data_IF_540026856383
#
_entry.id   IF_540026856383
#
_cell.length_a   1.000
_cell.length_b   1.000
_cell.length_c   1.000
_cell.angle_alpha   90.00
_cell.angle_beta   90.00
_cell.angle_gamma   90.00
#
_symmetry.space_group_name_H-M   'P 1'
#
loop_
_entity.id
_entity.type
_entity.pdbx_description
1 polymer ?
#
# COMPACT_ATOMS: atom_id res chain seq x y z
N UNK A 1 7.22 19.21 31.79
CA UNK A 1 6.73 17.84 31.86
C UNK A 1 5.58 17.66 32.35
N UNK A 2 4.40 17.85 31.41
CA UNK A 2 3.03 17.91 31.89
C UNK A 2 2.17 17.40 30.15
N UNK A 3 2.77 16.51 29.36
CA UNK A 3 2.09 16.47 28.46
C UNK A 3 1.70 14.68 28.38
N UNK A 4 1.51 13.82 28.84
CA UNK A 4 1.46 12.28 28.59
C UNK A 4 0.69 11.59 30.01
N UNK A 5 -0.77 12.31 30.50
CA UNK A 5 -1.53 12.22 31.12
C UNK A 5 -3.39 12.27 30.59
N UNK A 6 -3.23 11.98 28.98
CA UNK A 6 -3.93 11.69 28.86
C UNK A 6 -4.22 9.98 28.37
N UNK A 7 -5.15 9.48 28.97
CA UNK A 7 -5.60 8.11 28.35
C UNK A 7 -5.67 7.30 27.74
N UNK A 8 -4.18 7.40 27.04
CA UNK A 8 -3.94 6.57 25.70
C UNK A 8 -3.16 5.33 26.31
N UNK A 9 -4.10 4.25 25.42
CA UNK A 9 -4.22 3.07 25.60
C UNK A 9 -5.32 2.70 26.15
N UNK A 10 -5.86 2.28 26.04
CA UNK A 10 -6.68 0.50 26.56
C UNK A 10 -4.97 0.07 26.77
N UNK A 11 -4.26 -0.29 27.58
CA UNK A 11 -3.08 -0.97 27.65
C UNK A 11 -3.39 -2.32 28.24
N UNK A 12 -3.46 -3.22 26.98
CA UNK A 12 -3.30 -4.34 27.37
C UNK A 12 -2.29 -4.63 28.24
N UNK A 13 -2.61 -5.27 29.48
CA UNK A 13 -1.40 -5.03 30.78
C UNK A 13 -0.09 -5.76 30.22
N UNK A 14 -0.30 -7.25 29.29
CA UNK A 14 0.64 -7.64 28.97
C UNK A 14 1.43 -7.85 27.53
N UNK A 15 1.42 -6.28 26.96
CA UNK A 15 1.48 -6.26 25.69
C UNK A 15 2.91 -5.45 25.70
N UNK A 16 4.08 -5.57 24.41
CA UNK A 16 4.94 -4.45 24.42
C UNK A 16 4.05 -2.99 22.93
N UNK A 17 4.21 -1.99 23.23
CA UNK A 17 3.57 -0.90 23.28
C UNK A 17 4.34 -0.34 21.86
N UNK A 18 4.58 -0.06 20.93
CA UNK A 18 5.49 1.14 20.13
C UNK A 18 4.68 2.05 19.67
N UNK A 19 4.99 3.32 19.49
CA UNK A 19 4.04 4.75 18.73
C UNK A 19 5.21 5.42 18.07
N UNK A 20 4.70 5.18 16.89
CA UNK A 20 5.19 6.18 15.68
C UNK A 20 4.38 7.14 15.50
N UNK A 21 5.04 7.95 14.56
CA UNK A 21 4.57 8.78 13.52
C UNK A 21 4.48 8.09 12.23
N UNK A 22 3.63 8.70 11.14
CA UNK A 22 3.90 8.23 10.06
C UNK A 22 5.06 7.49 9.04
N UNK A 23 6.03 8.73 9.09
CA UNK A 23 7.43 8.47 8.86
C UNK A 23 7.98 7.25 9.31
N UNK A 24 7.54 6.48 10.25
CA UNK A 24 8.64 5.57 11.10
C UNK A 24 8.92 6.01 12.31
N UNK A 25 9.15 7.58 12.75
CA UNK A 25 10.17 7.36 13.94
C UNK A 25 9.51 7.45 14.87
N UNK A 26 9.96 6.45 15.88
CA UNK A 26 9.78 6.18 17.14
C UNK A 26 9.38 7.48 18.15
N UNK A 27 7.94 7.39 18.59
CA UNK A 27 7.75 8.77 19.80
C UNK A 27 7.35 8.83 21.19
N UNK A 28 7.24 6.90 21.22
CA UNK A 28 7.21 6.69 22.45
C UNK A 28 6.69 5.33 22.33
N UNK A 29 6.96 4.07 23.57
CA UNK A 29 6.38 3.09 23.93
C UNK A 29 6.23 3.46 25.26
N UNK A 30 5.84 2.09 25.58
CA UNK A 30 5.48 1.44 27.46
C UNK A 30 7.28 0.79 27.68
N UNK A 31 7.37 0.11 29.07
CA UNK A 31 8.50 -0.20 29.62
C UNK A 31 8.65 -1.85 28.68
N UNK A 32 7.64 -2.50 28.76
CA UNK A 32 7.76 -3.82 27.63
C UNK A 32 8.54 -3.37 26.52
N UNK A 33 7.87 -3.06 25.86
CA UNK A 33 9.03 -2.39 24.28
C UNK A 33 10.37 -2.22 24.90
N UNK A 34 10.43 -0.93 25.49
CA UNK A 34 12.22 -1.13 25.79
C UNK A 34 12.82 -2.35 26.00
N UNK A 35 12.25 -3.44 27.71
CA UNK A 35 12.59 -4.51 27.80
C UNK A 35 12.43 -5.50 26.56
N UNK A 36 11.52 -5.70 25.84
CA UNK A 36 11.72 -6.56 24.65
C UNK A 36 12.78 -6.29 23.18
N UNK A 37 12.59 -4.86 23.29
CA UNK A 37 13.95 -4.16 21.85
C UNK A 37 15.39 -4.60 22.33
N UNK A 38 15.10 -4.54 24.38
CA UNK A 38 16.86 -4.06 23.87
C UNK A 38 17.32 -2.76 24.52
N UNK A 39 16.38 -2.03 24.77
CA UNK A 39 16.47 -0.39 25.27
C UNK A 39 16.50 0.03 26.75
N UNK A 40 18.00 0.53 27.16
CA UNK A 40 17.65 1.04 28.23
C UNK A 40 16.80 2.12 28.72
N UNK A 41 16.72 3.30 27.67
CA UNK A 41 15.87 4.36 28.30
C UNK A 41 14.89 4.94 26.74
N UNK A 42 13.80 4.99 26.99
CA UNK A 42 12.65 5.43 26.17
C UNK A 42 13.96 6.65 25.36
N UNK A 43 14.65 7.77 25.69
CA UNK A 43 15.36 8.67 25.29
C UNK A 43 15.94 7.97 24.17
N UNK A 44 17.06 6.85 24.26
CA UNK A 44 17.41 6.27 23.36
C UNK A 44 16.95 5.31 22.42
N UNK A 45 15.39 5.27 22.78
CA UNK A 45 14.68 4.37 21.91
C UNK A 45 13.97 5.42 20.84
N UNK A 46 13.65 6.35 21.00
CA UNK A 46 13.00 7.75 20.48
C UNK A 46 14.26 7.65 19.20
N UNK A 47 16.04 7.58 18.95
CA UNK A 47 16.16 8.09 18.15
C UNK A 47 16.73 7.47 16.97
N UNK A 48 15.99 5.79 17.19
CA UNK A 48 15.53 5.29 15.64
C UNK A 48 14.56 4.98 15.49
N UNK A 49 14.43 4.44 14.16
CA UNK A 49 13.23 4.03 13.25
C UNK A 49 12.42 2.87 13.62
N UNK A 50 11.35 3.09 13.30
CA UNK A 50 10.79 1.67 12.69
C UNK A 50 11.18 0.39 12.17
N UNK A 51 12.08 0.95 10.70
CA UNK A 51 12.55 0.17 10.24
C UNK A 51 13.83 -0.91 11.24
N UNK A 52 14.54 0.07 12.21
CA UNK A 52 15.82 -0.60 13.04
C UNK A 52 15.02 -1.48 14.08
N UNK A 53 13.98 -1.53 14.19
CA UNK A 53 13.13 -3.15 14.98
C UNK A 53 12.84 -4.08 13.71
N UNK A 54 13.65 -3.96 12.80
CA UNK A 54 12.99 -4.82 11.58
C UNK A 54 14.44 -5.74 10.84
N UNK A 55 14.16 -7.09 10.38
CA UNK A 55 15.42 -7.85 9.86
C UNK A 55 16.00 -6.69 8.98
N UNK A 56 17.57 -6.32 8.83
CA UNK A 56 17.97 -6.13 7.80
C UNK A 56 17.33 -6.31 6.22
N UNK A 57 17.85 -7.20 6.26
CA UNK A 57 17.28 -7.56 4.58
C UNK A 57 15.58 -6.89 4.20
N UNK A 58 14.78 -6.33 5.08
CA UNK A 58 13.56 -6.20 5.04
C UNK A 58 14.00 -4.22 5.48
N UNK A 59 14.26 -3.89 5.85
CA UNK A 59 14.52 -1.97 6.52
C UNK A 59 14.80 -1.60 4.43
N UNK A 60 15.39 -2.00 3.82
CA UNK A 60 15.13 -1.22 2.49
C UNK A 60 13.85 -0.89 1.84
N UNK A 61 12.89 -2.32 2.18
CA UNK A 61 11.55 -2.27 1.84
C UNK A 61 10.54 -1.28 2.60
N UNK A 62 10.78 -0.97 3.58
CA UNK A 62 9.94 -0.37 4.33
C UNK A 62 9.70 1.19 3.98
N UNK A 63 8.37 1.80 3.83
CA UNK A 63 8.08 2.80 3.07
C UNK A 63 8.13 3.92 3.67
N UNK A 64 8.85 5.04 3.05
CA UNK A 64 9.21 6.18 3.82
C UNK A 64 7.79 7.22 4.67
N UNK A 65 6.44 6.84 4.26
CA UNK A 65 5.36 6.75 4.97
C UNK A 65 4.26 5.65 5.10
N UNK A 66 3.92 5.01 5.91
CA UNK A 66 2.86 4.17 6.20
C UNK A 66 1.67 4.76 6.25
N UNK A 67 1.01 4.17 5.00
CA UNK A 67 -0.57 3.92 4.47
C UNK A 67 -1.19 2.88 5.42
N UNK A 68 -2.47 3.10 5.11
CA UNK A 68 -3.51 2.07 5.09
C UNK A 68 -3.39 0.75 4.82
N UNK A 69 -2.37 0.59 3.67
CA UNK A 69 -2.08 -0.74 3.14
C UNK A 69 -0.73 -1.38 4.09
N UNK A 70 -0.48 -0.49 4.59
CA UNK A 70 1.01 -1.55 5.11
C UNK A 70 0.54 -1.94 6.78
N UNK A 71 -0.81 -1.68 7.12
CA UNK A 71 -0.71 -2.13 8.69
C UNK A 71 -2.00 -3.16 8.59
N UNK A 72 -1.56 -4.25 9.75
CA UNK A 72 -2.60 -5.29 10.30
C UNK A 72 -3.81 -4.57 10.78
N UNK A 73 -4.86 -4.21 10.14
CA UNK A 73 -5.97 -3.79 11.24
C UNK A 73 -7.01 -4.79 11.29
N UNK A 74 -6.43 -6.14 10.71
CA UNK A 74 -7.43 -7.84 10.87
C UNK A 74 -6.60 -7.97 11.94
N UNK A 75 -5.63 -7.82 12.60
CA UNK A 75 -5.75 -8.61 14.04
C UNK A 75 -3.87 -8.72 14.06
N UNK A 76 -3.23 -9.76 14.84
CA UNK A 76 -2.42 -10.56 15.28
C UNK A 76 -1.98 -10.97 14.04
N UNK A 77 -0.34 -10.74 13.36
CA UNK A 77 -0.07 -11.66 12.36
C UNK A 77 1.90 -12.15 13.00
N UNK A 78 2.32 -13.02 12.39
CA UNK A 78 3.37 -13.02 12.67
C UNK A 78 4.78 -12.40 11.90
N UNK A 79 5.00 -12.12 12.76
CA UNK A 79 6.51 -11.14 12.48
C UNK A 79 7.98 -11.40 12.50
N UNK A 80 9.03 -11.12 12.13
CA UNK A 80 10.19 -11.31 12.89
C UNK A 80 10.82 -9.99 13.31
N UNK A 81 11.30 -9.54 14.02
CA UNK A 81 11.55 -7.86 14.74
C UNK A 81 13.02 -8.32 15.28
N UNK A 82 13.71 -7.19 15.00
CA UNK A 82 15.07 -7.18 15.87
C UNK A 82 15.21 -6.65 16.73
N UNK A 83 16.02 -7.07 17.54
CA UNK A 83 16.63 -6.27 18.96
C UNK A 83 17.38 -5.25 18.52
N UNK A 84 17.96 -4.43 19.81
CA UNK A 84 18.64 -3.25 19.69
C UNK A 84 20.27 -4.17 19.35
N UNK A 85 20.66 -5.44 20.16
CA UNK A 85 21.88 -5.73 19.97
C UNK A 85 21.84 -6.75 18.26
N UNK A 86 20.78 -6.74 17.30
CA UNK A 86 20.66 -6.89 16.65
C UNK A 86 19.79 -8.80 16.50
N UNK A 87 19.73 -9.26 17.66
CA UNK A 87 18.86 -10.22 17.75
C UNK A 87 17.27 -10.47 16.88
N UNK A 88 17.15 -11.27 15.98
CA UNK A 88 16.07 -11.80 15.80
C UNK A 88 14.92 -12.41 16.63
N UNK A 89 13.64 -12.22 16.43
CA UNK A 89 13.17 -13.15 17.60
C UNK A 89 11.60 -12.39 16.72
N UNK A 90 10.50 -14.12 16.42
CA UNK A 90 9.59 -14.30 16.27
C UNK A 90 8.40 -13.59 17.46
N UNK A 91 7.27 -12.40 16.62
CA UNK A 91 6.67 -11.67 17.42
C UNK A 91 5.03 -12.29 16.67
N UNK A 92 3.83 -11.89 17.52
CA UNK A 92 2.53 -11.64 16.63
C UNK A 92 2.33 -9.76 17.10
N UNK A 93 2.68 -9.14 15.82
CA UNK A 93 2.55 -8.14 15.99
C UNK A 93 0.99 -7.34 14.99
N UNK A 94 0.39 -6.83 15.61
CA UNK A 94 -1.10 -5.90 15.51
C UNK A 94 -0.53 -4.21 15.26
N UNK A 95 -0.87 -3.98 14.51
CA UNK A 95 -0.82 -2.16 13.96
C UNK A 95 -2.26 -1.42 13.95
N UNK A 96 -2.62 -0.44 14.38
CA UNK A 96 -3.58 0.26 13.85
C UNK A 96 -3.43 1.62 14.29
N UNK A 97 -4.39 2.75 13.58
CA UNK A 97 -4.15 4.11 14.06
C UNK A 97 -4.94 4.74 15.27
N UNK A 98 -3.85 5.96 15.73
CA UNK A 98 -4.58 6.76 16.68
C UNK A 98 -4.40 7.83 16.71
N UNK A 99 -5.68 8.78 16.95
CA UNK A 99 -5.35 10.59 16.28
C UNK A 99 -5.56 10.98 18.00
N UNK A 100 -4.50 11.88 18.35
CA UNK A 100 -3.76 12.44 19.17
C UNK A 100 -3.77 13.89 18.87
N UNK A 101 -4.67 14.54 19.61
CA UNK A 101 -4.58 16.20 19.48
C UNK A 101 -4.09 16.60 18.14
N UNK A 102 -5.45 16.08 17.04
CA UNK A 102 -5.39 16.34 15.88
C UNK A 102 -3.87 15.81 15.05
N UNK A 103 -3.16 14.86 15.78
CA UNK A 103 -2.36 14.13 15.19
C UNK A 103 -2.73 12.76 15.15
N UNK A 104 -2.01 11.96 13.76
CA UNK A 104 -2.25 10.76 13.65
C UNK A 104 -0.85 9.65 14.18
N UNK A 105 -1.19 8.75 14.67
CA UNK A 105 0.19 7.97 14.84
C UNK A 105 0.17 6.54 15.03
N UNK A 106 0.97 5.63 14.48
CA UNK A 106 0.68 4.11 14.58
C UNK A 106 1.07 3.96 15.59
N UNK A 107 0.55 2.62 16.53
CA UNK A 107 0.28 2.33 17.17
C UNK A 107 0.57 0.44 17.22
N UNK A 108 1.93 0.35 17.44
CA UNK A 108 2.17 -1.22 17.13
C UNK A 108 2.16 -2.40 18.36
N UNK A 109 1.30 -2.76 18.46
CA UNK A 109 1.47 -3.83 19.55
C UNK A 109 2.09 -5.10 19.24
N UNK A 110 3.01 -5.78 19.99
CA UNK A 110 3.85 -6.34 19.96
C UNK A 110 4.26 -7.68 21.35
N UNK A 111 3.70 -8.93 20.88
CA UNK A 111 3.89 -10.14 22.20
C UNK A 111 5.26 -11.08 21.08
N UNK A 112 6.46 -11.31 21.67
CA UNK A 112 7.18 -12.38 21.65
C UNK A 112 6.23 -13.92 21.69
N UNK A 113 6.68 -14.78 20.59
CA UNK A 113 7.03 -16.15 20.84
C UNK A 113 7.78 -16.68 21.00
N UNK A 114 7.76 -17.51 22.07
CA UNK A 114 8.51 -18.11 22.86
C UNK A 114 8.07 -19.64 22.31
N UNK A 115 8.36 -19.84 21.33
CA UNK A 115 8.58 -21.19 20.89
C UNK A 115 9.51 -21.73 19.85
N UNK A 116 10.11 -22.79 20.30
CA UNK A 116 11.26 -23.19 19.58
C UNK A 116 11.47 -23.80 18.68
N UNK A 117 10.24 -24.49 18.25
CA UNK A 117 9.80 -24.90 16.45
C UNK A 117 9.78 -24.06 15.67
N UNK A 118 10.12 -22.52 15.85
CA UNK A 118 9.92 -21.34 15.17
C UNK A 118 11.10 -21.14 14.32
N UNK A 119 10.99 -21.30 12.70
CA UNK A 119 12.17 -21.25 11.97
C UNK A 119 12.27 -19.45 11.92
N UNK A 120 12.68 -18.77 12.70
CA UNK A 120 13.16 -17.57 12.15
C UNK A 120 13.73 -17.24 10.99
N UNK A 121 14.58 -17.81 9.91
CA UNK A 121 15.04 -17.61 8.83
C UNK A 121 14.00 -17.88 7.93
N UNK A 122 13.14 -18.92 7.71
CA UNK A 122 11.70 -19.24 6.97
C UNK A 122 10.33 -18.49 7.27
N UNK A 123 10.40 -17.88 8.44
CA UNK A 123 9.81 -16.56 8.95
C UNK A 123 10.34 -15.21 8.49
N UNK A 124 11.26 -14.91 8.17
CA UNK A 124 12.34 -13.71 7.42
C UNK A 124 11.79 -14.02 5.91
N UNK A 125 11.94 -15.29 5.30
CA UNK A 125 11.89 -15.08 4.18
C UNK A 125 10.21 -14.90 3.59
N UNK A 126 9.38 -15.40 4.41
CA UNK A 126 7.79 -15.11 4.23
C UNK A 126 7.90 -13.94 4.05
N UNK A 127 7.90 -13.04 5.00
CA UNK A 127 7.81 -11.59 5.17
C UNK A 127 8.38 -10.46 4.15
N UNK A 128 10.00 -10.96 3.44
CA UNK A 128 10.53 -10.52 2.88
C UNK A 128 9.35 -10.91 1.41
N UNK A 129 9.22 -11.94 1.19
CA UNK A 129 7.88 -12.26 -0.27
C UNK A 129 6.59 -11.44 0.05
N UNK A 130 6.62 -11.47 1.06
CA UNK A 130 5.28 -10.32 1.27
C UNK A 130 5.40 -8.90 1.00
N UNK A 131 6.17 -8.47 0.79
CA UNK A 131 6.49 -6.81 0.29
C UNK A 131 6.76 -7.32 -0.69
N UNK A 132 7.80 -7.81 -1.03
CA UNK A 132 8.23 -7.94 -2.67
C UNK A 132 7.09 -7.41 -3.31
N UNK A 133 6.00 -8.81 -3.23
CA UNK A 133 4.80 -8.71 -4.02
C UNK A 133 4.03 -7.38 -3.99
N UNK A 134 3.82 -6.70 -2.70
CA UNK A 134 3.38 -5.17 -2.66
C UNK A 134 3.48 -4.09 -3.35
N UNK A 135 5.17 -4.05 -3.11
CA UNK A 135 6.16 -3.25 -4.25
C UNK A 135 5.82 -3.53 -5.86
N UNK A 136 5.57 -5.10 -6.03
CA UNK A 136 5.48 -5.14 -7.41
C UNK A 136 4.49 -4.78 -8.09
N UNK A 137 3.17 -4.76 -7.09
CA UNK A 137 1.85 -4.43 -7.35
C UNK A 137 1.50 -3.06 -7.51
N UNK A 138 2.35 -2.45 -6.57
CA UNK A 138 2.30 -0.86 -6.49
C UNK A 138 3.06 -0.28 -7.81
N UNK A 139 4.62 -0.76 -8.24
CA UNK A 139 4.98 -1.00 -9.82
C UNK A 139 4.23 -0.82 -10.49
N UNK A 140 3.70 -2.09 -10.47
CA UNK A 140 2.13 -2.35 -12.27
C UNK A 140 1.32 -0.97 -11.42
N UNK A 141 0.91 -0.74 -10.55
CA UNK A 141 -0.30 0.41 -11.11
C UNK A 141 0.12 1.80 -11.43
N UNK A 142 1.49 1.81 -10.92
CA UNK A 142 2.18 3.18 -11.42
C UNK A 142 2.21 3.27 -12.83
N UNK A 143 2.89 2.02 -13.38
CA UNK A 143 2.84 1.68 -14.65
C UNK A 143 1.19 1.93 -15.80
N UNK A 144 0.65 1.81 -14.91
CA UNK A 144 -0.78 1.09 -15.27
C UNK A 144 -1.67 2.68 -15.88
N UNK A 145 -1.34 3.23 -14.37
CA UNK A 145 -1.62 5.03 -15.00
C UNK A 145 -0.81 5.70 -15.54
N UNK A 146 0.15 5.57 -15.91
CA UNK A 146 1.35 6.53 -16.63
C UNK A 146 0.90 5.94 -18.25
N UNK A 147 0.67 4.51 -18.31
CA UNK A 147 0.48 4.20 -19.84
C UNK A 147 -0.87 4.18 -20.00
N UNK A 148 -2.12 4.62 -19.06
CA UNK A 148 -3.46 5.36 -19.30
C UNK A 148 -3.68 6.64 -19.31
N UNK A 149 -2.57 7.46 -19.27
CA UNK A 149 -2.29 9.02 -19.33
C UNK A 149 -1.98 9.21 -20.47
N UNK A 150 -0.55 8.59 -20.79
CA UNK A 150 0.15 8.07 -22.45
C UNK A 150 -1.07 8.29 -23.59
N UNK A 151 -1.59 7.31 -23.40
CA UNK A 151 -2.58 6.98 -24.44
C UNK A 151 -3.62 7.62 -24.78
N UNK A 152 -4.68 8.03 -23.38
CA UNK A 152 -5.44 9.04 -23.47
C UNK A 152 -4.99 10.07 -23.58
N UNK A 153 -3.60 10.75 -23.72
CA UNK A 153 -3.05 12.47 -24.48
C UNK A 153 -3.25 11.77 -26.14
N UNK A 154 -2.88 10.28 -26.44
CA UNK A 154 -2.38 10.26 -27.57
C UNK A 154 -4.12 10.34 -28.49
N UNK A 155 -5.04 9.30 -28.27
CA UNK A 155 -6.35 9.47 -28.35
C UNK A 155 -6.91 10.60 -28.40
N UNK A 156 -6.70 11.47 -27.48
CA UNK A 156 -7.33 13.11 -27.73
C UNK A 156 -6.67 13.98 -28.53
N UNK A 157 -5.44 13.65 -29.18
CA UNK A 157 -4.83 14.45 -30.52
C UNK A 157 -5.49 14.04 -31.42
N UNK A 158 -5.28 12.43 -31.56
CA UNK A 158 -6.60 11.91 -32.82
C UNK A 158 -7.92 12.73 -32.61
N UNK A 159 -8.98 12.52 -31.63
CA UNK A 159 -9.77 13.14 -31.56
C UNK A 159 -10.64 13.82 -30.49
N UNK A 160 -10.14 14.80 -30.93
CA UNK A 160 -10.47 16.29 -29.84
C UNK A 160 -11.83 16.32 -29.74
N UNK A 161 -12.77 15.36 -30.01
CA UNK A 161 -14.02 15.52 -29.69
C UNK A 161 -15.14 15.00 -29.00
N UNK A 162 -13.78 13.79 -28.35
CA UNK A 162 -13.90 13.07 -27.07
C UNK A 162 -13.90 13.90 -25.79
N UNK A 163 -14.75 13.80 -24.78
CA UNK A 163 -15.08 13.85 -23.63
C UNK A 163 -13.64 13.34 -22.91
N UNK A 164 -13.28 13.85 -21.85
CA UNK A 164 -12.33 13.26 -20.74
C UNK A 164 -12.64 11.57 -20.66
N UNK A 165 -13.98 11.69 -20.00
CA UNK A 165 -14.79 10.23 -19.74
C UNK A 165 -14.62 9.30 -21.20
N UNK A 166 -14.39 9.89 -21.86
CA UNK A 166 -14.50 9.36 -23.83
C UNK A 166 -13.08 8.30 -23.80
N UNK A 167 -12.24 9.61 -23.51
CA UNK A 167 -10.54 9.12 -23.90
C UNK A 167 -10.20 8.30 -22.12
N UNK A 168 -11.01 8.56 -21.25
CA UNK A 168 -10.91 7.39 -20.23
C UNK A 168 -11.07 5.45 -20.40
N UNK A 169 -12.35 5.65 -21.28
CA UNK A 169 -12.51 4.34 -21.71
C UNK A 169 -12.03 3.67 -23.23
N UNK A 170 -11.63 4.78 -23.65
CA UNK A 170 -10.86 4.50 -24.97
C UNK A 170 -9.23 4.35 -24.91
N UNK A 171 -8.92 4.44 -23.71
CA UNK A 171 -7.44 4.27 -23.58
C UNK A 171 -7.43 2.93 -22.86
N UNK A 172 -8.26 2.30 -22.05
CA UNK A 172 -8.48 0.91 -21.80
C UNK A 172 -8.71 -0.22 -22.92
N UNK A 173 -9.80 0.48 -23.70
CA UNK A 173 -10.12 -0.68 -24.97
C UNK A 173 -8.64 -0.38 -25.50
N UNK A 174 -8.05 0.24 -25.72
CA UNK A 174 -6.66 0.40 -27.01
C UNK A 174 -5.43 -0.48 -26.54
N UNK A 175 -5.89 -0.92 -24.69
CA UNK A 175 -4.67 -1.48 -23.87
C UNK A 175 -5.72 -3.04 -24.13
N UNK A 176 -6.64 -3.24 -24.92
CA UNK A 176 -7.06 -4.64 -24.73
C UNK A 176 -8.27 -5.32 -23.44
N UNK A 177 -8.91 -4.47 -22.48
CA UNK A 177 -9.35 -4.59 -21.88
C UNK A 177 -11.13 -5.01 -22.57
N UNK A 178 -11.49 -6.48 -21.42
CA UNK A 178 -12.87 -6.33 -22.10
C UNK A 178 -13.50 -5.62 -21.09
N UNK A 179 -15.03 -5.86 -21.43
CA UNK A 179 -15.96 -4.64 -20.83
C UNK A 179 -16.20 -5.26 -19.58
N UNK A 180 -15.83 -5.97 -18.93
CA UNK A 180 -15.70 -6.23 -17.06
C UNK A 180 -14.56 -5.98 -16.86
N UNK A 181 -13.15 -5.84 -17.38
CA UNK A 181 -12.15 -5.12 -16.66
C UNK A 181 -12.67 -3.92 -16.76
N UNK A 182 -13.16 -3.22 -17.70
CA UNK A 182 -13.36 -1.47 -18.14
C UNK A 182 -14.40 -1.59 -17.08
N UNK A 183 -15.46 -2.33 -16.84
CA UNK A 183 -16.53 -1.94 -15.58
C UNK A 183 -15.98 -1.89 -14.06
N UNK A 184 -14.59 -2.58 -13.62
CA UNK A 184 -14.35 -2.79 -12.88
C UNK A 184 -13.37 -1.55 -12.37
N UNK A 185 -12.42 -0.99 -13.48
CA UNK A 185 -11.73 -0.21 -13.17
C UNK A 185 -12.29 1.48 -13.41
N UNK A 186 -12.66 1.52 -13.72
CA UNK A 186 -14.17 2.49 -13.73
C UNK A 186 -15.07 2.97 -12.81
N UNK A 187 -15.58 1.38 -12.24
CA UNK A 187 -16.69 2.17 -11.21
C UNK A 187 -17.79 2.05 -11.26
N UNK A 188 -18.83 1.70 -12.37
CA UNK A 188 -19.66 1.65 -13.41
C UNK A 188 -19.78 -0.04 -14.02
N UNK A 189 -21.61 0.12 -14.20
CA UNK A 189 -21.94 -1.19 -14.90
C UNK A 189 -21.52 -1.51 -16.01
N UNK A 190 -21.15 -3.14 -16.55
CA UNK A 190 -20.80 -3.71 -17.89
C UNK A 190 -21.56 -3.14 -18.96
N UNK A 191 -23.17 -2.94 -18.21
CA UNK A 191 -24.25 -1.90 -19.66
C UNK A 191 -23.84 -0.50 -19.61
N UNK A 192 -23.37 0.49 -18.69
CA UNK A 192 -22.97 1.48 -18.90
C UNK A 192 -21.51 1.66 -19.86
N UNK A 193 -20.61 0.51 -19.94
CA UNK A 193 -19.08 0.50 -20.38
C UNK A 193 -20.35 0.00 -22.29
N UNK A 194 -21.11 -0.56 -22.43
CA UNK A 194 -21.56 -0.74 -23.49
C UNK A 194 -22.33 0.20 -24.42
N UNK A 195 -23.11 0.82 -23.61
CA UNK A 195 -23.66 2.31 -23.80
C UNK A 195 -22.47 3.69 -24.16
N UNK A 196 -21.47 3.80 -23.60
CA UNK A 196 -19.98 4.26 -23.75
C UNK A 196 -19.85 3.84 -25.22
N UNK A 197 -19.13 2.87 -25.83
CA UNK A 197 -18.66 2.26 -26.80
C UNK A 197 -19.55 2.17 -27.97
N UNK A 198 -20.90 2.26 -27.46
CA UNK A 198 -21.93 2.49 -28.38
C UNK A 198 -21.85 4.23 -28.92
N UNK A 199 -21.66 5.17 -28.17
CA UNK A 199 -21.86 6.42 -28.34
C UNK A 199 -19.67 6.60 -28.66
N UNK A 200 -19.41 6.31 -28.43
CA UNK A 200 -17.70 6.25 -28.87
C UNK A 200 -17.84 6.38 -30.64
N UNK A 201 -18.18 5.28 -30.53
CA UNK A 201 -18.81 4.70 -31.95
C UNK A 201 -19.34 5.66 -32.79
N UNK A 202 -20.35 5.83 -32.36
CA UNK A 202 -21.06 7.79 -33.20
C UNK A 202 -19.92 8.47 -32.98
N UNK A 203 -19.44 8.95 -32.10
CA UNK A 203 -18.46 10.23 -31.93
C UNK A 203 -17.29 10.27 -32.78
N UNK A 204 -16.88 8.94 -33.02
CA UNK A 204 -15.76 8.53 -33.87
C UNK A 204 -16.57 8.30 -35.67
N UNK A 205 -17.80 8.14 -35.25
CA UNK A 205 -18.85 8.12 -37.03
C UNK A 205 -17.92 6.92 -37.23
N UNK A 206 -17.84 5.72 -37.02
CA UNK A 206 -17.48 4.75 -37.21
C UNK A 206 -18.23 3.59 -37.96
N UNK A 207 -17.98 3.49 -39.12
CA UNK A 207 -19.18 2.54 -39.96
C UNK A 207 -19.35 0.87 -38.81
N UNK A 208 -20.34 0.04 -39.39
CA UNK A 208 -20.27 -1.25 -38.89
C UNK A 208 -18.96 -2.59 -39.00
N UNK A 209 -18.87 -2.38 -40.01
CA UNK A 209 -17.42 -2.96 -39.78
C UNK A 209 -16.21 -2.51 -39.85
N UNK A 210 -15.99 -1.54 -39.00
CA UNK A 210 -14.64 -0.52 -38.41
C UNK A 210 -15.00 -1.38 -36.92
N UNK A 211 -13.38 -1.67 -36.58
CA UNK A 211 -13.46 -2.53 -35.22
C UNK A 211 -12.89 -1.22 -34.43
N UNK A 212 -13.76 -0.19 -33.21
CA UNK A 212 -13.23 0.64 -32.63
C UNK A 212 -11.69 0.33 -31.77
N UNK A 213 -11.57 -1.37 -31.07
CA UNK A 213 -10.03 -1.45 -30.82
C UNK A 213 -9.08 -1.27 -31.82
N UNK A 214 -8.99 -1.56 -33.07
CA UNK A 214 -8.23 -1.11 -33.54
C UNK A 214 -8.39 0.25 -34.21
N UNK A 215 -8.95 0.80 -34.59
CA UNK A 215 -8.99 2.32 -34.69
C UNK A 215 -8.26 3.02 -33.75
N UNK A 216 -8.41 2.54 -32.40
CA UNK A 216 -7.78 3.60 -31.34
C UNK A 216 -6.43 3.32 -31.27
N UNK A 217 -5.88 1.67 -31.32
CA UNK A 217 -4.61 1.11 -31.12
C UNK A 217 -3.86 1.92 -32.43
N UNK A 218 -4.39 2.03 -33.53
CA UNK A 218 -3.91 2.53 -34.52
C UNK A 218 -3.85 4.37 -34.22
N UNK A 219 -4.21 4.61 -33.82
CA UNK A 219 -3.95 6.24 -32.97
C UNK A 219 -2.49 6.34 -32.63
N UNK A 220 -2.73 5.20 -31.15
CA UNK A 220 -1.31 5.37 -30.58
C UNK A 220 -0.19 4.69 -31.07
N UNK A 221 -0.04 4.10 -32.07
CA UNK A 221 1.03 3.62 -32.98
C UNK A 221 1.54 4.73 -33.81
N UNK A 222 0.85 5.53 -35.10
CA UNK A 222 1.34 6.65 -35.35
C UNK A 222 1.92 7.54 -34.46
N UNK A 223 3.11 6.91 -34.36
CA UNK A 223 4.06 8.02 -33.96
C UNK A 223 5.50 7.67 -33.99
#
# INVERSE_FOLDING_TARGET
MEYLNTPILNVLPNEAIVIAQLNGQIVSGNQKALDLYHYHSMSDFKKHDLKDLMPDDFAPFYPDEMTIEHINFDGYHTHVCKRKDGELFACKLHTHYQNINNKKYLIGHVKEIHDDSVDIEKLCLKQNIIVLQRELTAERSKNKNNTFQHTSQQIGKCFPILSNNDLKICSLIAQHFNSKQISQELNITTDGVYAARKRIRKKLQLNANENLETTLSNCCRKN
#
